data_IF_580412977636
#
_entry.id   IF_580412977636
#
_cell.length_a   1.000
_cell.length_b   1.000
_cell.length_c   1.000
_cell.angle_alpha   90.00
_cell.angle_beta   90.00
_cell.angle_gamma   90.00
#
_symmetry.space_group_name_H-M   'P 1'
#
loop_
_entity.id
_entity.type
_entity.pdbx_description
1 polymer ?
#
# COMPACT_ATOMS: atom_id res chain seq x y z
N UNK A 1 -4.15 -17.01 3.98
CA UNK A 1 -3.42 -16.40 3.12
C UNK A 1 -1.37 -16.54 4.18
N UNK A 2 -0.75 -16.66 3.59
CA UNK A 2 0.59 -16.09 4.07
C UNK A 2 1.00 -15.08 4.65
N UNK A 3 0.46 -14.11 3.78
CA UNK A 3 -0.07 -12.58 4.28
C UNK A 3 -0.97 -12.58 5.61
N UNK A 4 -1.69 -13.62 6.06
CA UNK A 4 -2.63 -13.45 7.56
C UNK A 4 -1.86 -14.15 8.65
N UNK A 5 -1.13 -14.83 7.95
CA UNK A 5 -0.27 -15.34 9.03
C UNK A 5 0.59 -15.07 9.51
N UNK A 6 1.36 -14.20 8.71
CA UNK A 6 2.07 -13.40 9.02
C UNK A 6 1.59 -11.87 10.17
N UNK A 7 -0.02 -11.32 9.72
CA UNK A 7 0.02 -10.57 10.31
C UNK A 7 -1.23 -10.86 11.90
N UNK A 8 -1.24 -11.82 11.73
CA UNK A 8 -1.61 -12.74 13.43
C UNK A 8 -0.55 -12.71 13.82
N UNK A 9 0.50 -13.04 13.43
CA UNK A 9 1.96 -13.41 14.30
C UNK A 9 2.12 -12.36 14.44
N UNK A 10 1.98 -10.71 14.14
CA UNK A 10 2.84 -9.57 14.53
C UNK A 10 1.82 -8.69 15.00
N UNK A 11 0.41 -8.92 15.19
CA UNK A 11 -0.68 -7.70 15.36
C UNK A 11 -1.98 -8.20 16.01
N UNK A 12 -2.79 -7.38 16.63
CA UNK A 12 -3.74 -7.58 16.45
C UNK A 12 -4.58 -6.75 15.53
N UNK A 13 -5.57 -7.70 14.86
CA UNK A 13 -6.56 -7.45 14.13
C UNK A 13 -7.21 -6.96 14.26
N UNK A 14 -7.92 -5.46 14.40
CA UNK A 14 -9.02 -4.71 14.78
C UNK A 14 -10.51 -4.78 13.67
N UNK A 15 -9.91 -4.65 12.96
CA UNK A 15 -10.92 -4.52 11.43
C UNK A 15 -9.84 -5.13 10.42
N UNK A 16 -11.28 -5.72 9.46
CA UNK A 16 -10.57 -6.52 8.28
C UNK A 16 -11.68 -5.88 7.41
N UNK A 17 -11.21 -5.13 6.07
CA UNK A 17 -12.61 -5.10 5.27
C UNK A 17 -11.49 -5.21 3.50
N UNK A 18 -12.31 -5.51 2.62
CA UNK A 18 -12.06 -5.47 0.84
C UNK A 18 -12.15 -3.81 0.76
N UNK A 19 -11.29 -3.48 0.04
CA UNK A 19 -11.19 -1.93 -0.24
C UNK A 19 -12.24 -1.48 -1.31
N UNK A 20 -13.56 -0.79 -1.19
CA UNK A 20 -14.51 -1.23 -2.58
C UNK A 20 -13.93 -0.71 -3.83
N UNK A 21 -14.66 -1.15 -4.75
CA UNK A 21 -13.34 -1.34 -6.08
C UNK A 21 -15.09 -1.04 -7.50
N UNK A 22 -14.74 -0.82 -8.29
CA UNK A 22 -15.38 -0.45 -9.42
C UNK A 22 -15.09 -1.61 -10.27
N UNK A 23 -15.69 -2.47 -11.56
CA UNK A 23 -15.19 -2.60 -12.61
C UNK A 23 -15.09 -1.66 -13.97
N UNK A 24 -13.52 -1.40 -14.48
CA UNK A 24 -13.45 -0.84 -15.39
C UNK A 24 -12.57 -1.31 -16.46
N UNK A 25 -13.13 -1.08 -17.71
CA UNK A 25 -12.39 -2.16 -18.63
C UNK A 25 -10.98 -1.70 -19.15
N UNK A 26 -10.40 -0.47 -18.71
CA UNK A 26 -9.13 -0.10 -19.06
C UNK A 26 -8.07 -0.49 -17.91
N UNK A 27 -8.95 -0.88 -16.46
CA UNK A 27 -8.27 -1.38 -15.65
C UNK A 27 -7.91 -3.47 -15.19
N UNK A 28 -7.14 -3.41 -15.79
CA UNK A 28 -6.65 -5.00 -15.75
C UNK A 28 -5.67 -5.67 -15.05
N UNK A 29 -5.61 -6.65 -14.68
CA UNK A 29 -4.83 -7.47 -13.84
C UNK A 29 -5.62 -6.94 -12.38
N UNK A 30 -6.34 -6.53 -12.09
CA UNK A 30 -6.39 -5.99 -10.30
C UNK A 30 -6.11 -7.11 -9.64
N UNK A 31 -5.31 -6.69 -8.88
CA UNK A 31 -5.22 -7.40 -7.21
C UNK A 31 -6.41 -7.67 -6.15
N UNK A 32 -6.35 -8.68 -5.16
CA UNK A 32 -7.48 -8.22 -4.05
C UNK A 32 -6.47 -7.48 -3.16
N UNK A 33 -7.73 -6.37 -3.11
CA UNK A 33 -7.44 -5.13 -2.47
C UNK A 33 -7.91 -5.14 -0.76
N UNK A 34 -6.96 -5.24 -0.04
CA UNK A 34 -7.83 -5.77 1.58
C UNK A 34 -7.36 -4.53 2.79
N UNK A 35 -8.06 -3.98 3.50
CA UNK A 35 -7.62 -3.03 4.55
C UNK A 35 -7.79 -3.79 5.54
N UNK A 36 -6.29 -3.96 6.42
CA UNK A 36 -6.00 -4.16 8.03
C UNK A 36 -5.83 -3.12 9.11
N UNK A 37 -7.11 -2.88 9.68
CA UNK A 37 -6.47 -1.66 11.12
C UNK A 37 -5.91 -3.09 11.84
N UNK A 38 -4.68 -2.57 12.27
CA UNK A 38 -4.08 -3.45 12.85
C UNK A 38 -3.41 -2.94 14.23
N UNK A 39 -2.73 -3.24 15.11
CA UNK A 39 -2.31 -2.62 16.34
C UNK A 39 -1.26 -3.85 16.56
N UNK A 40 0.12 -3.60 16.74
CA UNK A 40 1.38 -4.16 17.32
C UNK A 40 0.87 -4.91 18.50
N UNK A 41 0.93 -6.60 18.59
CA UNK A 41 1.41 -7.43 19.56
C UNK A 41 2.52 -6.64 20.60
N UNK A 42 1.93 -6.72 21.82
CA UNK A 42 2.84 -6.04 22.58
C UNK A 42 3.95 -6.96 22.91
N UNK A 43 3.85 -8.23 22.65
CA UNK A 43 4.84 -9.14 23.15
C UNK A 43 5.92 -8.86 22.43
N UNK A 44 5.45 -9.00 21.00
CA UNK A 44 6.13 -8.99 19.75
C UNK A 44 7.14 -7.12 19.86
N UNK A 45 6.71 -6.42 20.27
CA UNK A 45 6.92 -5.08 20.16
C UNK A 45 8.28 -5.09 21.03
N UNK A 46 7.61 -5.75 22.59
CA UNK A 46 9.16 -6.11 23.29
C UNK A 46 10.12 -6.95 23.10
N UNK A 47 9.99 -7.81 22.34
CA UNK A 47 10.47 -8.66 21.58
C UNK A 47 12.06 -8.43 20.75
N UNK A 48 11.14 -6.92 19.75
CA UNK A 48 11.69 -6.26 18.58
C UNK A 48 13.16 -5.34 19.23
N UNK A 49 12.88 -4.98 20.23
CA UNK A 49 13.59 -3.90 21.46
C UNK A 49 13.28 -2.62 20.44
N UNK A 50 12.15 -2.63 19.04
CA UNK A 50 12.08 -1.48 18.49
C UNK A 50 10.77 -0.51 19.07
N UNK A 51 11.04 0.48 18.61
CA UNK A 51 9.31 1.52 18.46
C UNK A 51 8.80 0.96 17.93
N UNK A 52 7.23 1.34 18.22
CA UNK A 52 6.32 0.99 16.99
C UNK A 52 6.54 1.40 15.73
N UNK A 53 7.34 2.71 15.46
CA UNK A 53 7.09 2.63 13.66
C UNK A 53 7.88 2.17 13.24
N UNK A 54 9.73 1.92 14.05
CA UNK A 54 10.17 0.97 13.17
C UNK A 54 10.12 -0.61 13.17
N UNK A 55 8.96 -0.95 14.12
CA UNK A 55 8.36 -2.31 14.13
C UNK A 55 7.31 -2.59 12.84
N UNK A 56 6.69 -1.74 12.76
CA UNK A 56 5.77 -1.25 11.62
C UNK A 56 6.74 -1.37 10.43
N UNK A 57 7.48 -0.57 10.30
CA UNK A 57 8.47 -0.52 9.21
C UNK A 57 9.00 -1.69 8.59
N UNK A 58 9.63 -2.40 9.53
CA UNK A 58 10.42 -3.44 9.43
C UNK A 58 9.65 -4.50 8.93
N UNK A 59 8.00 -4.62 9.67
CA UNK A 59 6.79 -5.80 9.06
C UNK A 59 6.36 -5.50 7.21
N UNK A 60 6.45 -3.77 6.93
CA UNK A 60 6.01 -3.83 5.66
C UNK A 60 7.16 -4.13 5.13
N UNK A 61 8.26 -4.18 5.24
CA UNK A 61 9.64 -4.48 4.59
C UNK A 61 9.81 -6.17 4.45
N UNK A 62 9.48 -6.89 5.08
CA UNK A 62 9.29 -8.54 5.63
C UNK A 62 7.65 -8.38 4.65
N UNK A 63 7.22 -8.20 4.60
CA UNK A 63 5.75 -8.43 3.86
C UNK A 63 6.54 -8.16 2.30
N UNK A 64 6.61 -6.92 1.76
CA UNK A 64 6.94 -7.06 0.35
C UNK A 64 8.18 -7.68 0.06
N UNK A 65 9.16 -8.33 0.53
CA UNK A 65 10.52 -8.84 0.17
C UNK A 65 10.25 -10.25 0.46
N UNK A 66 9.41 -10.85 1.27
CA UNK A 66 9.67 -12.51 1.37
C UNK A 66 7.92 -13.25 1.57
N UNK A 67 7.02 -12.31 1.13
CA UNK A 67 6.00 -12.76 0.99
C UNK A 67 5.11 -12.78 -0.30
N UNK A 68 5.61 -13.89 -1.38
CA UNK A 68 5.28 -13.87 -2.72
C UNK A 68 3.72 -13.48 -2.94
N UNK A 69 3.72 -12.57 -3.89
CA UNK A 69 2.07 -12.20 -4.22
C UNK A 69 1.64 -10.98 -3.33
N UNK A 70 2.25 -10.85 -2.55
CA UNK A 70 1.61 -9.66 -1.52
C UNK A 70 2.41 -8.35 -1.26
N UNK A 71 1.92 -7.38 -1.41
CA UNK A 71 2.37 -6.05 -1.39
C UNK A 71 1.40 -5.21 -0.46
N UNK A 72 2.44 -4.08 0.55
CA UNK A 72 1.73 -3.35 1.09
C UNK A 72 1.76 -1.92 0.43
N UNK A 73 0.38 -1.05 -0.05
CA UNK A 73 -0.12 -0.34 -0.49
C UNK A 73 0.43 1.16 0.49
N UNK A 74 0.24 0.61 1.66
CA UNK A 74 0.12 1.64 2.68
C UNK A 74 0.10 1.25 4.19
N UNK A 75 0.58 1.62 4.51
CA UNK A 75 1.10 2.12 6.48
C UNK A 75 0.63 2.99 7.30
N UNK A 76 0.38 3.85 7.17
CA UNK A 76 0.51 4.91 7.83
C UNK A 76 -1.24 5.33 8.54
N UNK A 77 -1.43 5.53 9.37
CA UNK A 77 -2.77 5.73 10.77
C UNK A 77 -3.35 6.28 10.26
N UNK A 78 -3.52 7.91 9.31
CA UNK A 78 -4.17 8.72 8.50
C UNK A 78 -3.83 8.76 7.29
N UNK A 79 -3.42 7.86 6.51
CA UNK A 79 -3.22 7.92 4.92
C UNK A 79 -3.69 6.90 4.73
N UNK A 80 -4.09 6.81 3.35
CA UNK A 80 -4.18 5.95 2.02
C UNK A 80 -3.75 6.17 1.22
N UNK A 81 -4.00 4.92 0.45
CA UNK A 81 -2.73 4.90 -0.95
C UNK A 81 -3.45 4.35 -2.32
N UNK A 82 -4.08 4.95 -3.02
CA UNK A 82 -4.52 3.94 -4.38
C UNK A 82 -3.89 4.15 -5.04
N UNK A 83 -3.07 2.86 -6.12
CA UNK A 83 -2.39 2.67 -6.74
C UNK A 83 -3.11 1.60 -8.16
N UNK A 84 -2.61 1.85 -8.93
CA UNK A 84 -2.68 0.75 -10.21
C UNK A 84 -2.42 1.37 -11.40
N UNK A 85 -2.53 0.36 -12.48
CA UNK A 85 -1.84 0.68 -14.06
C UNK A 85 -3.01 0.84 -14.77
N UNK A 86 -2.78 2.20 -15.46
CA UNK A 86 -4.05 2.71 -15.85
C UNK A 86 -3.87 4.46 -15.85
N UNK A 87 -4.94 5.12 -16.84
CA UNK A 87 -5.09 6.29 -17.06
C UNK A 87 -5.48 6.79 -15.80
N UNK A 88 -5.35 8.29 -15.01
CA UNK A 88 -5.76 8.46 -13.60
C UNK A 88 -6.59 8.86 -13.40
N UNK A 89 -7.82 9.23 -14.67
CA UNK A 89 -9.59 8.93 -14.72
C UNK A 89 -10.10 7.64 -14.54
N UNK A 90 -9.49 6.60 -14.86
CA UNK A 90 -9.20 5.30 -15.10
C UNK A 90 -9.23 4.59 -13.78
N UNK A 91 -8.40 5.11 -12.82
CA UNK A 91 -8.09 4.49 -11.51
C UNK A 91 -9.15 5.43 -10.39
N UNK A 92 -9.20 6.65 -10.91
CA UNK A 92 -9.86 7.31 -10.14
C UNK A 92 -12.15 6.53 -9.75
N UNK A 93 -11.96 6.50 -11.12
CA UNK A 93 -13.48 5.47 -10.96
C UNK A 93 -12.86 4.52 -10.39
N UNK A 94 -12.37 3.06 -10.90
CA UNK A 94 -11.81 2.49 -10.63
C UNK A 94 -12.38 1.89 -8.70
N UNK A 95 -11.21 3.22 -8.29
CA UNK A 95 -11.45 3.05 -6.48
C UNK A 95 -12.54 3.79 -6.28
N UNK A 96 -13.48 4.91 -6.89
CA UNK A 96 -14.63 5.52 -5.79
C UNK A 96 -14.00 6.65 -5.65
N UNK A 97 -12.67 7.18 -5.94
CA UNK A 97 -12.76 8.28 -5.27
C UNK A 97 -13.20 9.47 -5.01
N UNK A 98 -14.42 9.54 -5.74
CA UNK A 98 -15.49 10.61 -5.70
C UNK A 98 -16.29 10.46 -4.36
N UNK A 99 -15.90 9.36 -3.32
CA UNK A 99 -16.62 8.83 -2.15
C UNK A 99 -15.50 8.87 -1.11
N UNK A 100 -15.01 9.32 -1.01
CA UNK A 100 -13.53 9.69 -0.18
C UNK A 100 -13.36 10.81 -0.19
N UNK A 101 -12.81 11.92 0.92
CA UNK A 101 -12.88 12.83 2.06
C UNK A 101 -11.14 12.93 2.24
N UNK A 102 -10.11 13.47 1.84
CA UNK A 102 -9.43 13.72 2.83
C UNK A 102 -9.01 15.23 2.47
N UNK A 103 -7.76 16.15 3.50
CA UNK A 103 -7.44 17.54 3.58
C UNK A 103 -6.85 17.67 2.76
N UNK A 104 -5.48 16.71 2.68
CA UNK A 104 -4.82 16.55 1.62
C UNK A 104 -4.65 15.47 0.35
N UNK A 105 -3.97 15.85 -0.98
CA UNK A 105 -4.08 14.68 -1.86
C UNK A 105 -2.81 15.09 -2.54
N UNK A 106 -2.23 14.02 -2.96
CA UNK A 106 -1.29 14.21 -3.61
C UNK A 106 -1.27 12.69 -4.67
N UNK A 107 -1.10 13.25 -5.93
CA UNK A 107 -1.30 12.51 -7.34
C UNK A 107 -0.09 11.86 -8.18
N UNK A 108 -0.08 11.13 -8.97
CA UNK A 108 0.99 11.23 -9.76
C UNK A 108 0.09 10.27 -11.18
N UNK A 109 0.52 11.07 -11.93
CA UNK A 109 0.28 9.46 -13.22
C UNK A 109 1.58 9.60 -13.95
N UNK A 110 2.45 8.20 -14.10
CA UNK A 110 3.58 8.09 -14.65
C UNK A 110 3.48 7.29 -16.21
N UNK A 111 3.88 8.01 -17.26
CA UNK A 111 3.96 6.20 -18.29
C UNK A 111 5.58 5.78 -17.89
N UNK A 112 5.27 4.45 -18.29
CA UNK A 112 6.81 4.32 -17.46
C UNK A 112 6.88 3.49 -18.96
N UNK A 113 8.24 4.39 -18.74
CA UNK A 113 9.38 4.03 -19.87
C UNK A 113 10.62 2.61 -20.12
N UNK A 114 10.71 2.51 -19.28
CA UNK A 114 12.01 1.89 -18.75
C UNK A 114 11.52 0.43 -18.21
N UNK A 115 10.37 0.28 -17.86
CA UNK A 115 9.67 -0.96 -16.72
C UNK A 115 8.17 -1.36 -17.31
N UNK A 116 8.36 -2.70 -17.08
CA UNK A 116 6.70 -2.89 -17.23
C UNK A 116 6.00 -2.17 -15.82
N UNK A 117 4.38 -1.52 -16.44
CA UNK A 117 3.85 -1.03 -15.11
C UNK A 117 3.42 -2.27 -14.49
N UNK A 118 3.59 -2.23 -13.05
CA UNK A 118 2.99 -2.89 -11.96
C UNK A 118 2.09 -2.46 -11.02
N UNK A 119 1.40 -3.11 -10.33
CA UNK A 119 0.76 -2.05 -9.52
C UNK A 119 1.38 -1.55 -8.56
N UNK A 120 2.44 -2.62 -7.58
CA UNK A 120 3.10 -1.79 -6.33
C UNK A 120 3.77 -1.31 -6.65
N UNK A 121 4.30 -0.50 -8.36
CA UNK A 121 5.79 0.08 -8.93
C UNK A 121 4.83 1.24 -9.16
N UNK A 122 3.72 1.59 -9.29
CA UNK A 122 2.81 2.41 -9.20
C UNK A 122 2.66 3.46 -8.13
N UNK A 123 2.97 4.57 -8.39
CA UNK A 123 3.27 6.12 -7.58
C UNK A 123 1.89 6.34 -6.43
N UNK A 124 1.89 6.54 -5.60
CA UNK A 124 2.75 7.27 -4.34
C UNK A 124 3.63 5.84 -3.99
N UNK A 125 4.74 6.23 -3.76
CA UNK A 125 5.72 5.09 -2.81
C UNK A 125 5.64 5.74 -1.26
N UNK A 126 4.93 4.71 -0.34
CA UNK A 126 4.75 5.00 1.38
C UNK A 126 5.38 4.07 1.97
N UNK A 127 5.50 4.58 3.32
CA UNK A 127 5.83 3.73 4.51
C UNK A 127 5.51 5.14 5.73
N UNK A 128 4.64 3.93 6.58
CA UNK A 128 4.11 4.96 7.64
C UNK A 128 3.34 5.80 6.97
N UNK A 129 3.82 7.52 7.96
CA UNK A 129 3.19 8.27 7.44
C UNK A 129 4.03 9.39 6.18
N UNK A 130 4.49 8.68 5.65
CA UNK A 130 5.59 9.17 4.62
C UNK A 130 4.97 8.85 2.80
N UNK A 131 5.01 9.89 1.93
CA UNK A 131 4.31 9.50 0.41
C UNK A 131 5.25 10.30 -0.32
N UNK A 132 5.75 9.96 -1.00
CA UNK A 132 6.56 10.52 -2.10
C UNK A 132 6.12 9.85 -3.31
N UNK A 133 6.25 11.12 -4.15
CA UNK A 133 5.81 11.29 -6.01
C UNK A 133 7.00 11.86 -6.60
N UNK A 134 7.78 11.19 -7.99
CA UNK A 134 8.47 11.68 -8.47
C UNK A 134 8.01 11.36 -10.02
N UNK A 135 8.43 12.30 -10.44
CA UNK A 135 8.39 12.72 -12.39
C UNK A 135 9.83 12.94 -12.46
N UNK A 136 10.28 12.05 -12.86
CA UNK A 136 11.68 11.56 -13.62
C UNK A 136 12.41 10.65 -12.91
N UNK A 137 13.54 10.00 -13.59
CA UNK A 137 14.44 9.21 -13.30
C UNK A 137 15.64 9.30 -11.88
N UNK A 138 16.01 8.50 -11.20
CA UNK A 138 16.97 8.01 -10.50
C UNK A 138 17.86 7.65 -11.28
N UNK A 139 19.09 8.10 -11.63
CA UNK A 139 20.26 7.90 -12.61
C UNK A 139 21.14 7.01 -11.61
N UNK A 140 21.53 7.17 -10.37
CA UNK A 140 22.79 6.79 -9.21
C UNK A 140 21.69 6.63 -7.91
N UNK A 141 22.04 5.55 -7.11
CA UNK A 141 21.81 5.50 -5.61
C UNK A 141 22.68 6.06 -4.86
#
# INVERSE_FOLDING_TARGET
>A
METERFLDKHFDVVNLSRIPTRKHPNITNEPLIWRYFVNPLPTKLTESQLDEREFVAQCVININDKINGSYVFSSGKNMGVFKAVGYPEDVGKFYRLEEYAGYAWTAHGRYPTNTPGWWGGAHPFTLLNWSVVHNGEISSY
#
